data_IF_840273292051
#
_entry.id   IF_840273292051
#
_cell.length_a   1.000
_cell.length_b   1.000
_cell.length_c   1.000
_cell.angle_alpha   90.00
_cell.angle_beta   90.00
_cell.angle_gamma   90.00
#
_symmetry.space_group_name_H-M   'P 1'
#
loop_
_entity.id
_entity.type
_entity.pdbx_description
1 polymer ?
2 non-polymer ?
3 non-polymer ?
4 non-polymer ?
5 water ?
#
# COMPACT_ATOMS: atom_id res chain seq x y z
N UNK A 24 -8.49 -21.48 4.13
CA UNK A 24 -8.13 -20.15 4.63
C UNK A 24 -9.27 -19.13 4.47
N UNK A 25 -9.06 -17.96 5.06
CA UNK A 25 -10.09 -16.93 5.17
C UNK A 25 -10.62 -16.48 3.81
N UNK A 26 -11.90 -16.15 3.78
CA UNK A 26 -12.49 -15.33 2.74
C UNK A 26 -12.40 -13.86 3.15
N UNK A 27 -11.87 -13.03 2.26
CA UNK A 27 -11.64 -11.61 2.52
C UNK A 27 -12.57 -10.82 1.60
N UNK A 28 -13.32 -9.85 2.11
CA UNK A 28 -14.35 -9.21 1.29
C UNK A 28 -13.78 -8.36 0.17
N UNK A 29 -14.52 -8.32 -0.93
CA UNK A 29 -14.27 -7.44 -2.06
C UNK A 29 -15.20 -6.24 -1.98
N UNK A 30 -14.75 -5.09 -2.49
CA UNK A 30 -15.61 -3.93 -2.55
C UNK A 30 -16.08 -3.43 -1.19
N UNK A 31 -15.26 -3.60 -0.16
CA UNK A 31 -15.63 -3.21 1.19
C UNK A 31 -14.38 -2.67 1.89
N UNK A 32 -14.47 -1.47 2.47
CA UNK A 32 -13.27 -0.83 3.01
C UNK A 32 -12.71 -1.68 4.15
N UNK A 33 -11.42 -1.97 4.06
CA UNK A 33 -10.67 -2.69 5.10
C UNK A 33 -9.65 -1.72 5.69
N UNK A 34 -9.68 -1.55 7.01
CA UNK A 34 -8.78 -0.61 7.68
C UNK A 34 -7.76 -1.26 8.59
N UNK A 35 -7.93 -2.53 8.94
CA UNK A 35 -7.20 -3.11 10.06
C UNK A 35 -6.82 -4.55 9.74
N UNK A 36 -5.57 -4.91 10.09
CA UNK A 36 -5.13 -6.28 9.96
C UNK A 36 -5.91 -7.18 10.92
N UNK A 37 -6.12 -8.43 10.53
CA UNK A 37 -6.81 -9.38 11.40
C UNK A 37 -5.89 -10.35 12.11
N UNK A 38 -4.72 -10.65 11.55
CA UNK A 38 -3.78 -11.53 12.24
C UNK A 38 -3.21 -10.82 13.47
N UNK A 39 -3.36 -11.39 14.66
CA UNK A 39 -2.89 -10.69 15.87
C UNK A 39 -1.40 -10.42 15.80
N UNK A 40 -1.01 -9.27 16.34
CA UNK A 40 0.39 -8.89 16.55
C UNK A 40 1.13 -8.68 15.24
N UNK A 41 0.41 -8.30 14.18
CA UNK A 41 1.01 -7.91 12.92
C UNK A 41 0.87 -6.40 12.73
N UNK A 42 1.71 -5.86 11.88
CA UNK A 42 1.59 -4.49 11.43
C UNK A 42 1.97 -4.46 9.95
N UNK A 43 1.21 -3.71 9.16
CA UNK A 43 1.47 -3.63 7.73
C UNK A 43 1.91 -2.20 7.45
N UNK A 44 3.21 -2.01 7.18
CA UNK A 44 3.73 -0.73 6.71
C UNK A 44 3.51 -0.64 5.21
N UNK A 45 2.83 0.41 4.76
CA UNK A 45 2.46 0.53 3.36
C UNK A 45 2.89 1.89 2.83
N UNK A 46 3.13 1.93 1.52
CA UNK A 46 3.72 3.11 0.87
C UNK A 46 2.98 3.39 -0.42
N UNK A 47 2.44 4.61 -0.55
CA UNK A 47 1.61 5.00 -1.68
C UNK A 47 2.34 5.92 -2.63
N UNK A 48 1.89 5.90 -3.90
CA UNK A 48 2.13 6.89 -4.96
C UNK A 48 3.43 6.64 -5.71
N UNK A 49 4.21 5.64 -5.36
CA UNK A 49 5.45 5.36 -6.04
C UNK A 49 5.24 4.40 -7.20
N UNK A 50 6.33 3.83 -7.73
CA UNK A 50 7.74 3.98 -7.30
C UNK A 50 8.29 5.38 -7.53
N UNK A 51 9.31 5.72 -6.76
CA UNK A 51 10.03 6.98 -6.90
C UNK A 51 11.53 6.70 -6.86
N UNK A 52 12.31 7.76 -7.08
CA UNK A 52 13.75 7.60 -6.98
C UNK A 52 14.22 7.29 -5.57
N UNK A 53 13.38 7.46 -4.55
CA UNK A 53 13.73 7.06 -3.19
C UNK A 53 13.36 5.63 -2.87
N UNK A 54 12.52 5.00 -3.69
CA UNK A 54 12.10 3.63 -3.39
C UNK A 54 13.27 2.65 -3.26
N UNK A 55 14.32 2.70 -4.10
CA UNK A 55 15.40 1.72 -3.91
C UNK A 55 16.07 1.80 -2.54
N UNK A 56 16.27 3.00 -1.99
CA UNK A 56 16.82 3.10 -0.65
C UNK A 56 15.88 2.51 0.39
N UNK A 57 14.57 2.74 0.23
CA UNK A 57 13.62 2.13 1.15
C UNK A 57 13.67 0.61 1.08
N UNK A 58 13.78 0.05 -0.12
CA UNK A 58 13.91 -1.40 -0.25
C UNK A 58 15.17 -1.92 0.43
N UNK A 59 16.27 -1.17 0.33
CA UNK A 59 17.48 -1.57 1.05
C UNK A 59 17.22 -1.63 2.55
N UNK A 60 16.51 -0.64 3.07
CA UNK A 60 16.23 -0.60 4.50
C UNK A 60 15.30 -1.75 4.91
N UNK A 61 14.26 -2.01 4.13
CA UNK A 61 13.36 -3.11 4.45
C UNK A 61 14.11 -4.44 4.45
N UNK A 62 15.06 -4.61 3.54
CA UNK A 62 15.79 -5.89 3.53
C UNK A 62 16.74 -6.00 4.73
N UNK A 63 17.29 -4.87 5.21
CA UNK A 63 18.14 -4.94 6.40
C UNK A 63 17.35 -5.43 7.61
N UNK A 64 16.10 -4.99 7.74
CA UNK A 64 15.27 -5.38 8.88
C UNK A 64 14.56 -6.71 8.66
N UNK A 65 14.66 -7.29 7.46
CA UNK A 65 14.08 -8.59 7.14
C UNK A 65 12.56 -8.59 7.36
N UNK A 66 11.90 -7.57 6.80
CA UNK A 66 10.46 -7.41 6.90
C UNK A 66 9.90 -7.32 5.49
N UNK A 67 8.57 -7.38 5.40
CA UNK A 67 7.84 -7.23 4.14
C UNK A 67 6.91 -6.03 4.25
N UNK A 68 6.79 -5.27 3.17
CA UNK A 68 5.90 -4.11 3.12
C UNK A 68 4.98 -4.23 1.92
N UNK A 69 4.08 -3.24 1.77
CA UNK A 69 3.14 -3.20 0.65
C UNK A 69 3.24 -1.86 -0.03
N UNK A 70 3.28 -1.86 -1.36
CA UNK A 70 3.41 -0.66 -2.16
C UNK A 70 2.19 -0.54 -3.06
N UNK A 71 1.39 0.52 -2.86
CA UNK A 71 0.25 0.80 -3.72
C UNK A 71 0.72 1.83 -4.75
N UNK A 72 0.87 1.39 -6.00
CA UNK A 72 1.67 2.10 -7.00
C UNK A 72 0.76 2.80 -8.00
N UNK A 73 1.33 3.80 -8.68
CA UNK A 73 0.64 4.60 -9.69
C UNK A 73 1.12 4.26 -11.10
N UNK A 74 0.35 4.72 -12.08
CA UNK A 74 0.57 4.41 -13.48
C UNK A 74 1.85 4.94 -14.09
N UNK A 75 2.01 6.27 -14.13
CA UNK A 75 3.22 6.82 -14.76
C UNK A 75 4.48 6.43 -13.98
N UNK A 76 4.38 6.38 -12.65
CA UNK A 76 5.53 5.98 -11.84
C UNK A 76 5.93 4.54 -12.15
N UNK A 77 4.97 3.65 -12.34
CA UNK A 77 5.30 2.26 -12.64
C UNK A 77 5.87 2.14 -14.05
N UNK A 78 5.32 2.89 -15.01
CA UNK A 78 5.82 2.81 -16.38
C UNK A 78 7.22 3.41 -16.48
N UNK A 79 7.53 4.41 -15.66
CA UNK A 79 8.85 5.02 -15.70
C UNK A 79 9.90 4.17 -14.97
N UNK A 80 9.47 3.35 -14.01
CA UNK A 80 10.40 2.61 -13.15
C UNK A 80 10.05 1.13 -13.10
N UNK A 81 9.92 0.47 -14.25
CA UNK A 81 9.51 -0.95 -14.23
C UNK A 81 10.46 -1.81 -13.44
N UNK A 82 11.76 -1.47 -13.44
CA UNK A 82 12.71 -2.30 -12.71
C UNK A 82 12.49 -2.20 -11.20
N UNK A 83 11.92 -1.10 -10.71
CA UNK A 83 11.62 -1.01 -9.28
C UNK A 83 10.43 -1.88 -8.94
N UNK A 84 9.41 -1.91 -9.81
CA UNK A 84 8.30 -2.84 -9.62
C UNK A 84 8.82 -4.27 -9.48
N UNK A 85 9.69 -4.67 -10.41
CA UNK A 85 10.23 -6.03 -10.35
C UNK A 85 11.00 -6.26 -9.05
N UNK A 86 11.79 -5.26 -8.62
CA UNK A 86 12.56 -5.43 -7.39
C UNK A 86 11.65 -5.52 -6.18
N UNK A 87 10.57 -4.74 -6.15
CA UNK A 87 9.60 -4.86 -5.05
C UNK A 87 9.11 -6.30 -4.95
N UNK A 88 8.74 -6.90 -6.08
CA UNK A 88 8.22 -8.27 -6.06
C UNK A 88 9.30 -9.29 -5.74
N UNK A 89 10.49 -9.12 -6.30
CA UNK A 89 11.54 -10.11 -6.05
C UNK A 89 11.99 -10.11 -4.61
N UNK A 90 11.81 -9.02 -3.88
CA UNK A 90 12.23 -8.98 -2.49
C UNK A 90 11.09 -9.30 -1.54
N UNK A 91 9.98 -9.83 -2.07
CA UNK A 91 8.93 -10.41 -1.26
C UNK A 91 7.85 -9.46 -0.82
N UNK A 92 7.88 -8.21 -1.27
CA UNK A 92 6.87 -7.25 -0.91
C UNK A 92 5.65 -7.39 -1.81
N UNK A 93 4.52 -6.85 -1.36
CA UNK A 93 3.28 -6.89 -2.11
C UNK A 93 3.09 -5.62 -2.91
N UNK A 94 2.65 -5.77 -4.16
CA UNK A 94 2.26 -4.66 -5.02
C UNK A 94 0.75 -4.62 -5.06
N UNK A 95 0.18 -3.46 -4.70
CA UNK A 95 -1.24 -3.21 -4.85
C UNK A 95 -1.47 -2.08 -5.85
N UNK A 96 -2.74 -1.95 -6.25
CA UNK A 96 -3.13 -0.88 -7.18
C UNK A 96 -3.48 0.41 -6.43
N UNK A 97 -3.00 1.54 -6.94
CA UNK A 97 -3.42 2.85 -6.43
C UNK A 97 -4.13 3.66 -7.51
N UNK A 98 -4.69 2.99 -8.52
CA UNK A 98 -5.22 3.54 -9.79
C UNK A 98 -4.09 4.02 -10.68
N UNK A 99 -4.41 4.29 -11.95
CA UNK A 99 -3.37 4.80 -12.83
C UNK A 99 -3.02 6.24 -12.50
N UNK A 100 -4.03 7.09 -12.43
CA UNK A 100 -3.89 8.55 -12.51
C UNK A 100 -4.09 9.24 -11.18
N UNK A 101 -4.41 8.50 -10.11
CA UNK A 101 -4.57 9.08 -8.77
C UNK A 101 -5.75 10.04 -8.67
N UNK A 102 -6.81 9.77 -9.44
CA UNK A 102 -8.03 10.57 -9.37
C UNK A 102 -8.90 10.14 -8.20
N UNK A 103 -9.51 11.11 -7.52
CA UNK A 103 -10.51 10.78 -6.50
C UNK A 103 -11.66 10.03 -7.18
N UNK A 104 -11.82 8.74 -6.86
CA UNK A 104 -12.70 7.90 -7.67
C UNK A 104 -14.16 8.33 -7.61
N UNK A 105 -14.69 8.86 -6.51
CA UNK A 105 -16.08 9.34 -6.55
C UNK A 105 -16.32 10.49 -7.51
N UNK A 106 -15.27 11.14 -8.03
CA UNK A 106 -15.51 12.15 -9.06
C UNK A 106 -15.68 11.54 -10.44
N UNK A 107 -15.70 10.21 -10.57
CA UNK A 107 -15.70 9.53 -11.85
C UNK A 107 -16.96 8.69 -12.04
N UNK A 108 -17.29 8.44 -13.31
CA UNK A 108 -18.35 7.51 -13.64
C UNK A 108 -17.89 6.07 -13.43
N UNK A 109 -18.88 5.15 -13.41
CA UNK A 109 -18.56 3.73 -13.34
C UNK A 109 -17.51 3.34 -14.37
N UNK A 110 -17.72 3.69 -15.64
CA UNK A 110 -16.78 3.31 -16.69
C UNK A 110 -15.41 3.94 -16.47
N UNK A 111 -15.39 5.20 -16.03
CA UNK A 111 -14.11 5.86 -15.80
C UNK A 111 -13.35 5.24 -14.64
N UNK A 112 -14.07 4.80 -13.60
CA UNK A 112 -13.42 4.13 -12.48
C UNK A 112 -12.82 2.82 -12.93
N UNK A 113 -13.57 2.04 -13.71
CA UNK A 113 -13.04 0.83 -14.30
C UNK A 113 -11.75 1.13 -15.05
N UNK A 114 -11.75 2.18 -15.86
CA UNK A 114 -10.57 2.47 -16.67
C UNK A 114 -9.37 2.86 -15.81
N UNK A 115 -9.62 3.56 -14.70
CA UNK A 115 -8.52 3.86 -13.80
C UNK A 115 -7.87 2.59 -13.27
N UNK A 116 -8.65 1.52 -13.11
CA UNK A 116 -8.08 0.28 -12.62
C UNK A 116 -7.46 -0.55 -13.74
N UNK A 117 -8.16 -0.70 -14.88
CA UNK A 117 -7.64 -1.59 -15.92
C UNK A 117 -6.41 -1.01 -16.63
N UNK A 118 -6.34 0.32 -16.73
CA UNK A 118 -5.13 0.96 -17.28
C UNK A 118 -3.89 0.53 -16.49
N UNK A 119 -3.97 0.63 -15.16
CA UNK A 119 -2.85 0.21 -14.34
C UNK A 119 -2.62 -1.30 -14.44
N UNK A 120 -3.69 -2.08 -14.65
CA UNK A 120 -3.52 -3.52 -14.83
C UNK A 120 -2.66 -3.82 -16.06
N UNK A 121 -2.87 -3.06 -17.15
CA UNK A 121 -2.05 -3.28 -18.35
C UNK A 121 -0.57 -3.07 -18.03
N UNK A 122 -0.25 -2.00 -17.30
CA UNK A 122 1.12 -1.69 -16.92
C UNK A 122 1.71 -2.79 -16.05
N UNK A 123 0.99 -3.20 -15.01
CA UNK A 123 1.55 -4.16 -14.06
C UNK A 123 1.65 -5.55 -14.67
N UNK A 124 0.68 -5.93 -15.51
CA UNK A 124 0.77 -7.22 -16.18
C UNK A 124 2.07 -7.33 -16.96
N UNK A 125 2.43 -6.26 -17.66
CA UNK A 125 3.62 -6.27 -18.49
C UNK A 125 4.90 -6.17 -17.67
N UNK A 126 4.86 -5.53 -16.50
CA UNK A 126 6.10 -5.39 -15.75
C UNK A 126 6.31 -6.55 -14.78
N UNK A 127 5.27 -7.01 -14.07
CA UNK A 127 5.46 -8.03 -13.07
C UNK A 127 4.78 -9.37 -13.40
N UNK A 128 4.07 -9.47 -14.52
CA UNK A 128 3.57 -10.75 -14.97
C UNK A 128 2.21 -11.16 -14.43
N UNK A 129 1.59 -10.33 -13.60
CA UNK A 129 0.25 -10.59 -13.08
C UNK A 129 -0.32 -9.25 -12.63
N UNK A 130 -1.54 -9.28 -12.10
CA UNK A 130 -2.19 -8.04 -11.67
C UNK A 130 -2.66 -8.18 -10.23
N UNK A 131 -2.72 -7.08 -9.47
CA UNK A 131 -3.06 -7.18 -8.05
C UNK A 131 -4.55 -7.38 -7.83
N UNK A 132 -4.86 -8.00 -6.69
CA UNK A 132 -6.24 -8.08 -6.23
C UNK A 132 -6.52 -7.11 -5.08
N UNK A 133 -5.51 -6.35 -4.64
CA UNK A 133 -5.66 -5.36 -3.58
C UNK A 133 -5.46 -3.96 -4.15
N UNK A 134 -6.29 -3.01 -3.71
CA UNK A 134 -6.17 -1.63 -4.16
C UNK A 134 -6.39 -0.70 -2.98
N UNK A 135 -5.88 0.52 -3.11
CA UNK A 135 -6.14 1.61 -2.17
C UNK A 135 -6.69 2.80 -2.94
N UNK A 136 -7.82 3.35 -2.53
CA UNK A 136 -8.40 4.50 -3.25
C UNK A 136 -7.57 5.75 -2.98
N UNK A 137 -7.30 6.55 -4.02
CA UNK A 137 -6.70 7.88 -3.79
C UNK A 137 -7.47 8.67 -2.75
N UNK A 138 -6.73 9.22 -1.78
CA UNK A 138 -7.24 10.03 -0.68
C UNK A 138 -8.20 9.27 0.21
N UNK A 139 -8.24 7.94 0.09
CA UNK A 139 -9.26 7.09 0.74
C UNK A 139 -10.69 7.45 0.32
N UNK A 140 -10.88 8.16 -0.79
CA UNK A 140 -12.21 8.60 -1.18
C UNK A 140 -12.98 7.43 -1.78
N UNK A 141 -14.15 7.11 -1.20
CA UNK A 141 -15.02 6.07 -1.75
C UNK A 141 -16.46 6.56 -1.74
N UNK A 142 -17.27 5.96 -2.60
CA UNK A 142 -18.72 6.10 -2.57
C UNK A 142 -19.29 4.77 -3.02
N UNK A 143 -20.63 4.66 -3.05
CA UNK A 143 -21.23 3.39 -3.43
C UNK A 143 -20.78 2.96 -4.82
N UNK A 144 -20.70 3.90 -5.76
CA UNK A 144 -20.32 3.54 -7.13
C UNK A 144 -18.93 2.95 -7.17
N UNK A 145 -17.99 3.58 -6.47
CA UNK A 145 -16.62 3.07 -6.41
C UNK A 145 -16.59 1.66 -5.84
N UNK A 146 -17.30 1.43 -4.74
CA UNK A 146 -17.29 0.10 -4.14
C UNK A 146 -17.94 -0.92 -5.04
N UNK A 147 -18.97 -0.52 -5.79
CA UNK A 147 -19.58 -1.43 -6.76
C UNK A 147 -18.58 -1.84 -7.84
N UNK A 148 -17.79 -0.89 -8.34
CA UNK A 148 -16.76 -1.24 -9.32
C UNK A 148 -15.78 -2.23 -8.73
N UNK A 149 -15.32 -1.99 -7.49
CA UNK A 149 -14.30 -2.86 -6.91
C UNK A 149 -14.86 -4.25 -6.67
N UNK A 150 -16.12 -4.33 -6.23
CA UNK A 150 -16.79 -5.64 -6.15
C UNK A 150 -16.84 -6.32 -7.51
N UNK A 151 -17.26 -5.58 -8.54
CA UNK A 151 -17.40 -6.16 -9.88
C UNK A 151 -16.06 -6.60 -10.47
N UNK A 152 -14.98 -5.89 -10.15
CA UNK A 152 -13.65 -6.22 -10.69
C UNK A 152 -12.87 -7.17 -9.81
N UNK A 153 -13.35 -7.47 -8.59
CA UNK A 153 -12.65 -8.38 -7.71
C UNK A 153 -11.46 -7.76 -6.99
N UNK A 154 -11.63 -6.56 -6.46
CA UNK A 154 -10.58 -5.89 -5.69
C UNK A 154 -10.96 -5.81 -4.22
N UNK A 155 -10.01 -6.17 -3.36
CA UNK A 155 -10.08 -5.81 -1.95
C UNK A 155 -9.71 -4.34 -1.81
N UNK A 156 -10.49 -3.59 -1.02
CA UNK A 156 -10.33 -2.15 -0.88
C UNK A 156 -9.68 -1.86 0.47
N UNK A 157 -8.49 -1.27 0.46
CA UNK A 157 -7.69 -1.08 1.68
C UNK A 157 -7.52 0.40 1.92
N UNK A 158 -7.88 0.86 3.13
CA UNK A 158 -7.46 2.21 3.50
C UNK A 158 -6.40 2.08 4.58
N UNK A 159 -6.63 2.55 5.81
CA UNK A 159 -5.56 2.51 6.82
C UNK A 159 -6.15 2.73 8.21
N UNK A 160 -5.40 2.28 9.23
CA UNK A 160 -5.72 2.60 10.62
C UNK A 160 -4.60 3.36 11.32
N UNK A 161 -3.50 3.62 10.62
CA UNK A 161 -2.47 4.57 11.04
C UNK A 161 -2.16 5.44 9.83
N UNK A 162 -2.19 6.75 9.99
CA UNK A 162 -1.88 7.65 8.89
C UNK A 162 -0.78 8.59 9.35
N UNK A 163 0.43 8.45 8.78
CA UNK A 163 1.55 9.25 9.23
C UNK A 163 1.42 10.73 8.86
N UNK A 164 0.57 11.05 7.88
CA UNK A 164 0.50 12.40 7.32
C UNK A 164 1.89 12.89 6.90
N UNK A 165 2.70 11.95 6.39
CA UNK A 165 4.08 12.29 6.06
C UNK A 165 4.18 13.30 4.92
N UNK A 166 3.17 13.37 4.05
CA UNK A 166 3.20 14.33 2.95
C UNK A 166 3.27 15.77 3.47
N UNK A 167 2.78 16.01 4.68
CA UNK A 167 2.73 17.34 5.27
C UNK A 167 3.88 17.62 6.24
N UNK A 168 4.82 16.67 6.37
CA UNK A 168 5.92 16.82 7.31
C UNK A 168 7.25 16.46 6.65
N UNK A 169 7.35 16.71 5.34
CA UNK A 169 8.49 16.24 4.55
C UNK A 169 9.65 17.24 4.63
N UNK A 170 10.16 17.39 5.86
CA UNK A 170 11.37 18.17 6.09
C UNK A 170 12.03 17.63 7.34
N UNK A 171 13.36 17.75 7.46
CA UNK A 171 14.03 17.19 8.65
C UNK A 171 13.46 17.65 9.97
N UNK A 172 13.00 18.90 10.07
CA UNK A 172 12.51 19.39 11.34
C UNK A 172 11.06 19.02 11.61
N UNK A 173 10.31 18.61 10.58
CA UNK A 173 8.91 18.25 10.76
C UNK A 173 8.67 16.75 10.87
N UNK A 174 9.56 15.92 10.32
CA UNK A 174 9.21 14.51 10.14
C UNK A 174 8.96 13.80 11.47
N UNK A 175 9.53 14.28 12.57
CA UNK A 175 9.27 13.64 13.85
C UNK A 175 7.79 13.69 14.24
N UNK A 176 7.06 14.70 13.75
CA UNK A 176 5.63 14.75 14.05
C UNK A 176 4.86 13.60 13.41
N UNK A 177 5.34 13.11 12.26
CA UNK A 177 4.73 11.92 11.67
C UNK A 177 5.01 10.69 12.51
N UNK A 178 6.21 10.61 13.08
CA UNK A 178 6.50 9.50 13.97
C UNK A 178 5.62 9.56 15.22
N UNK A 179 5.41 10.75 15.77
CA UNK A 179 4.55 10.86 16.96
C UNK A 179 3.14 10.39 16.65
N UNK A 180 2.62 10.76 15.48
CA UNK A 180 1.29 10.29 15.11
C UNK A 180 1.28 8.78 14.92
N UNK A 181 2.33 8.25 14.27
CA UNK A 181 2.46 6.81 14.08
C UNK A 181 2.40 6.07 15.41
N UNK A 182 3.21 6.49 16.38
CA UNK A 182 3.27 5.79 17.66
C UNK A 182 1.94 5.86 18.39
N UNK A 183 1.33 7.05 18.39
CA UNK A 183 0.07 7.23 19.09
C UNK A 183 -1.02 6.34 18.49
N UNK A 184 -1.12 6.29 17.17
CA UNK A 184 -2.15 5.47 16.53
C UNK A 184 -1.83 3.98 16.64
N UNK A 185 -0.55 3.63 16.65
CA UNK A 185 -0.17 2.24 16.91
C UNK A 185 -0.57 1.83 18.34
N UNK A 186 -0.34 2.70 19.32
CA UNK A 186 -0.79 2.42 20.68
C UNK A 186 -2.30 2.30 20.78
N UNK A 187 -3.03 3.00 19.90
CA UNK A 187 -4.48 2.92 19.86
C UNK A 187 -4.98 1.63 19.22
N UNK A 188 -4.09 0.78 18.74
CA UNK A 188 -4.48 -0.43 18.06
C UNK A 188 -4.47 -0.35 16.56
N UNK A 189 -4.10 0.79 15.98
CA UNK A 189 -3.89 0.83 14.55
C UNK A 189 -2.77 -0.12 14.15
N UNK A 190 -2.90 -0.70 12.96
CA UNK A 190 -1.90 -1.68 12.56
C UNK A 190 -1.70 -1.72 11.05
N UNK A 191 -2.30 -0.82 10.29
CA UNK A 191 -2.19 -0.81 8.84
C UNK A 191 -1.89 0.63 8.47
N UNK A 192 -0.65 0.91 8.08
CA UNK A 192 -0.07 2.24 8.17
C UNK A 192 0.21 2.85 6.80
N UNK A 193 -0.21 4.10 6.63
CA UNK A 193 -0.04 4.83 5.36
C UNK A 193 1.16 5.77 5.44
N UNK A 194 2.10 5.61 4.50
CA UNK A 194 3.15 6.59 4.20
C UNK A 194 3.33 6.66 2.69
N UNK A 195 4.21 7.54 2.23
CA UNK A 195 4.41 7.76 0.79
C UNK A 195 5.89 7.67 0.48
N UNK A 196 6.29 6.70 -0.36
CA UNK A 196 7.72 6.62 -0.66
C UNK A 196 8.14 7.61 -1.74
N UNK A 197 7.25 8.52 -2.14
CA UNK A 197 7.59 9.69 -2.93
C UNK A 197 8.23 10.81 -2.11
N UNK A 198 8.19 10.73 -0.77
CA UNK A 198 8.65 11.81 0.10
C UNK A 198 10.02 11.46 0.65
N UNK A 199 11.00 12.35 0.43
CA UNK A 199 12.36 12.04 0.84
C UNK A 199 12.47 11.72 2.33
N UNK A 200 11.84 12.53 3.18
CA UNK A 200 12.02 12.33 4.61
C UNK A 200 11.38 11.04 5.11
N UNK A 201 10.36 10.55 4.40
CA UNK A 201 9.78 9.26 4.76
C UNK A 201 10.81 8.16 4.60
N UNK A 202 11.55 8.18 3.50
CA UNK A 202 12.54 7.15 3.22
C UNK A 202 13.80 7.33 4.06
N UNK A 203 14.30 8.56 4.17
CA UNK A 203 15.61 8.70 4.79
C UNK A 203 15.54 8.77 6.31
N UNK A 204 14.37 9.05 6.90
CA UNK A 204 14.28 9.19 8.35
C UNK A 204 13.12 8.40 8.98
N UNK A 205 11.90 8.59 8.48
CA UNK A 205 10.73 8.06 9.15
C UNK A 205 10.69 6.54 9.12
N UNK A 206 11.02 5.93 7.97
CA UNK A 206 10.88 4.48 7.84
C UNK A 206 11.72 3.75 8.88
N UNK A 207 12.96 4.21 9.09
CA UNK A 207 13.81 3.58 10.10
C UNK A 207 13.23 3.75 11.50
N UNK A 208 12.64 4.92 11.79
CA UNK A 208 12.01 5.09 13.10
C UNK A 208 10.85 4.12 13.28
N UNK A 209 10.03 3.94 12.25
CA UNK A 209 8.93 2.98 12.33
C UNK A 209 9.45 1.55 12.46
N UNK A 210 10.49 1.20 11.72
CA UNK A 210 11.01 -0.15 11.75
C UNK A 210 11.69 -0.47 13.08
N UNK A 211 12.36 0.51 13.68
CA UNK A 211 12.95 0.28 15.00
C UNK A 211 11.88 0.04 16.03
N UNK A 212 10.79 0.79 15.98
CA UNK A 212 9.74 0.67 17.00
C UNK A 212 8.99 -0.65 16.86
N UNK A 213 8.63 -1.01 15.63
CA UNK A 213 7.93 -2.29 15.44
C UNK A 213 8.85 -3.46 15.81
N UNK A 214 10.15 -3.35 15.54
CA UNK A 214 11.07 -4.39 15.97
C UNK A 214 11.16 -4.48 17.49
N UNK A 215 11.24 -3.32 18.16
CA UNK A 215 11.27 -3.29 19.62
C UNK A 215 10.06 -4.00 20.22
N UNK A 216 8.90 -3.85 19.60
CA UNK A 216 7.67 -4.48 20.09
C UNK A 216 7.56 -5.95 19.70
N UNK A 217 8.46 -6.45 18.86
CA UNK A 217 8.36 -7.82 18.41
C UNK A 217 7.17 -8.11 17.53
N UNK A 218 6.66 -7.09 16.82
CA UNK A 218 5.55 -7.27 15.89
C UNK A 218 5.99 -8.02 14.64
N UNK A 219 5.03 -8.69 14.02
CA UNK A 219 5.25 -9.32 12.73
C UNK A 219 4.96 -8.27 11.67
N UNK A 220 6.02 -7.84 10.98
CA UNK A 220 5.97 -6.71 10.07
C UNK A 220 5.82 -7.30 8.67
N UNK A 221 4.62 -7.25 8.10
CA UNK A 221 4.34 -8.07 6.93
C UNK A 221 3.42 -7.34 5.96
N UNK A 222 3.08 -8.02 4.87
CA UNK A 222 2.27 -7.39 3.82
C UNK A 222 0.82 -7.28 4.27
N UNK A 223 0.06 -6.45 3.56
CA UNK A 223 -1.37 -6.33 3.86
C UNK A 223 -2.07 -7.67 3.66
N UNK A 224 -1.86 -8.32 2.52
CA UNK A 224 -2.46 -9.63 2.30
C UNK A 224 -2.15 -10.61 3.42
N UNK A 225 -0.87 -10.70 3.81
CA UNK A 225 -0.49 -11.61 4.88
C UNK A 225 -1.15 -11.21 6.22
N UNK A 226 -1.25 -9.92 6.50
CA UNK A 226 -1.80 -9.51 7.78
C UNK A 226 -3.31 -9.71 7.84
N UNK A 227 -3.95 -10.00 6.70
CA UNK A 227 -5.35 -10.41 6.65
C UNK A 227 -5.52 -11.91 6.58
N UNK A 228 -4.43 -12.68 6.59
CA UNK A 228 -4.52 -14.13 6.54
C UNK A 228 -4.65 -14.70 5.14
N UNK A 229 -4.36 -13.92 4.11
CA UNK A 229 -4.50 -14.27 2.71
C UNK A 229 -3.20 -14.88 2.20
N UNK A 230 -3.22 -16.08 1.63
CA UNK A 230 -2.00 -16.64 1.03
C UNK A 230 -1.58 -15.80 -0.18
N UNK A 231 -0.26 -15.76 -0.42
CA UNK A 231 0.27 -14.89 -1.46
C UNK A 231 -0.31 -15.23 -2.84
N UNK A 232 -0.66 -16.50 -3.07
CA UNK A 232 -1.30 -16.88 -4.32
C UNK A 232 -2.54 -16.04 -4.61
N UNK A 233 -3.19 -15.52 -3.57
CA UNK A 233 -4.41 -14.74 -3.72
C UNK A 233 -4.17 -13.22 -3.80
N UNK A 234 -2.93 -12.74 -3.65
CA UNK A 234 -2.74 -11.30 -3.77
C UNK A 234 -2.70 -10.85 -5.22
N UNK A 235 -2.63 -11.79 -6.16
CA UNK A 235 -2.54 -11.47 -7.58
C UNK A 235 -3.44 -12.41 -8.35
N UNK A 236 -3.77 -12.01 -9.58
CA UNK A 236 -4.48 -12.87 -10.50
C UNK A 236 -3.87 -12.71 -11.88
N UNK A 237 -4.23 -13.62 -12.78
CA UNK A 237 -3.82 -13.53 -14.17
C UNK A 237 -4.57 -12.41 -14.89
N UNK A 238 -4.01 -12.00 -16.02
CA UNK A 238 -4.64 -11.01 -16.88
C UNK A 238 -6.10 -11.38 -17.16
N UNK A 239 -6.97 -10.37 -17.20
CA UNK A 239 -8.38 -10.57 -17.57
C UNK A 239 -8.50 -11.01 -19.03
X LIG B 1 -2.09 8.50 -3.01
X LIG C 1 -4.04 8.28 0.54
X LIG C 1 -3.28 8.31 -0.78
X LIG C 1 -3.84 9.63 1.22
X LIG C 1 -3.89 8.73 -1.80
X LIG C 1 -2.06 7.96 -0.85
X LIG C 1 -2.77 10.27 1.06
X LIG C 1 -4.77 10.11 1.93
X LIG D 1 -22.13 5.95 -13.86
#
# INVERSE_FOLDING_TARGET
MFKSLALVALATISPSALCAPITSRDIPFGQVITTCTTPNTVALTFDDGPSSYTPQLLDLLSEYKVRATFFVLGEASQSNPQIIQRIRQEGHQVGSHTYDHTSLPTLSYDQIVQEMTSLESVLQSTMGDIPTYMRPPYFDVNDLTLQVMSDLGYHVVTASIDTKDYNHNSPDLISQSYDKFVTELNNGGNLCLAHDTKEQTVVTLAKMMLDETKSRGLTVTTVGDCLGDPEASWYRSSR
ZN ZN
MLI C1 C2 C3 O6 O7 O8 O9
CL CL
#
